data_IF_132824255719
#
_entry.id   IF_132824255719
#
_cell.length_a   1.000
_cell.length_b   1.000
_cell.length_c   1.000
_cell.angle_alpha   90.00
_cell.angle_beta   90.00
_cell.angle_gamma   90.00
#
_symmetry.space_group_name_H-M   'P 1'
#
loop_
_entity.id
_entity.type
_entity.pdbx_description
1 polymer ?
#
# COMPACT_ATOMS: atom_id res chain seq x y z
N UNK A 1 0.61 -38.71 -0.53
CA UNK A 1 -0.33 -38.15 0.31
C UNK A 1 -1.64 -38.97 0.45
N UNK A 2 -2.33 -40.08 1.21
CA UNK A 2 -3.60 -40.62 1.07
C UNK A 2 -4.20 -39.64 1.31
N UNK A 3 -5.23 -39.14 1.06
CA UNK A 3 -6.38 -37.95 1.37
C UNK A 3 -7.45 -39.00 1.75
N UNK A 4 -8.13 -39.12 2.98
CA UNK A 4 -9.12 -39.25 3.07
C UNK A 4 -10.19 -39.72 2.28
N UNK A 5 -11.27 -40.68 2.19
CA UNK A 5 -12.33 -40.95 1.28
C UNK A 5 -13.19 -39.76 1.57
N UNK A 6 -13.28 -38.43 0.47
CA UNK A 6 -14.89 -38.29 0.69
C UNK A 6 -14.18 -36.69 1.25
N UNK A 7 -13.20 -36.04 1.11
CA UNK A 7 -13.04 -34.58 1.81
C UNK A 7 -12.51 -33.84 0.03
N UNK A 8 -13.14 -32.54 -0.43
CA UNK A 8 -13.17 -31.93 -0.95
C UNK A 8 -11.84 -31.21 -0.93
N UNK A 9 -11.33 -30.81 -2.41
CA UNK A 9 -10.18 -30.58 -2.69
C UNK A 9 -10.36 -28.90 -2.20
N UNK A 10 -9.25 -28.23 -1.55
CA UNK A 10 -9.45 -26.87 -1.22
C UNK A 10 -8.13 -26.15 -1.66
N UNK A 11 -8.44 -25.32 -2.38
CA UNK A 11 -7.47 -24.86 -3.13
C UNK A 11 -7.38 -22.96 -2.63
N UNK A 12 -6.26 -22.23 -2.13
CA UNK A 12 -6.22 -20.83 -1.86
C UNK A 12 -5.34 -20.00 -2.39
N UNK A 13 -5.64 -19.02 -3.05
CA UNK A 13 -4.78 -18.25 -4.24
C UNK A 13 -4.53 -16.98 -3.40
N UNK A 14 -3.26 -16.46 -2.98
CA UNK A 14 -3.30 -15.24 -2.83
C UNK A 14 -2.24 -14.34 -3.43
N UNK A 15 -2.72 -13.11 -3.75
CA UNK A 15 -1.41 -12.92 -4.57
C UNK A 15 -1.87 -11.34 -4.98
N UNK A 16 -0.90 -10.72 -5.53
CA UNK A 16 -1.12 -9.57 -6.11
C UNK A 16 -1.59 -9.10 -7.47
N UNK A 17 -2.45 -7.65 -7.11
CA UNK A 17 -3.42 -7.70 -8.19
C UNK A 17 -3.21 -7.06 -9.54
N UNK A 18 -2.47 -6.64 -9.43
CA UNK A 18 -1.89 -6.17 -10.88
C UNK A 18 -0.67 -6.81 -11.40
N UNK A 19 -0.53 -8.10 -11.18
CA UNK A 19 0.27 -9.11 -11.78
C UNK A 19 -0.36 -10.32 -12.22
N UNK A 20 -0.22 -10.46 -13.63
CA UNK A 20 -0.66 -11.89 -14.37
C UNK A 20 -0.60 -13.22 -13.56
N UNK A 21 0.50 -13.13 -13.15
CA UNK A 21 1.08 -14.63 -12.31
C UNK A 21 -0.69 -14.90 -11.42
N UNK A 22 -1.14 -13.91 -10.63
CA UNK A 22 -2.43 -14.06 -9.52
C UNK A 22 -3.60 -14.73 -10.39
N UNK A 23 -3.63 -13.93 -11.61
CA UNK A 23 -4.57 -14.18 -12.40
C UNK A 23 -4.50 -15.41 -12.95
N UNK A 24 -4.00 -15.59 -13.60
CA UNK A 24 -3.36 -17.53 -13.99
C UNK A 24 -3.65 -19.17 -12.55
N UNK A 25 -3.36 -18.17 -11.79
CA UNK A 25 -3.03 -18.89 -10.42
C UNK A 25 -4.58 -18.81 -9.93
N UNK A 26 -5.53 -17.96 -10.45
CA UNK A 26 -6.73 -17.61 -9.70
C UNK A 26 -7.85 -18.31 -10.90
N UNK A 27 -7.46 -17.71 -11.91
CA UNK A 27 -8.06 -18.66 -13.66
C UNK A 27 -8.02 -20.51 -13.25
N UNK A 28 -7.01 -20.71 -12.83
CA UNK A 28 -6.72 -22.62 -12.72
C UNK A 28 -7.91 -23.03 -11.46
N UNK A 29 -7.51 -22.37 -10.19
CA UNK A 29 -8.32 -22.40 -9.01
C UNK A 29 -10.07 -22.87 -9.27
N UNK A 30 -10.60 -21.49 -10.32
CA UNK A 30 -11.78 -21.57 -10.03
C UNK A 30 -12.38 -21.92 -11.33
N UNK A 31 -11.26 -22.49 -12.97
CA UNK A 31 -11.68 -23.23 -13.71
C UNK A 31 -11.82 -25.36 -12.93
N UNK A 32 -10.89 -25.13 -12.05
CA UNK A 32 -11.13 -26.57 -11.61
C UNK A 32 -12.29 -26.94 -10.57
N UNK A 33 -12.72 -25.64 -9.97
CA UNK A 33 -14.47 -25.87 -9.28
C UNK A 33 -15.16 -26.08 -10.34
N UNK A 34 -15.40 -25.20 -11.31
CA UNK A 34 -15.94 -24.96 -12.66
C UNK A 34 -16.61 -26.65 -13.12
N UNK A 35 -15.45 -27.05 -13.86
CA UNK A 35 -15.17 -28.69 -14.01
C UNK A 35 -15.31 -29.96 -13.47
N UNK A 36 -14.62 -29.89 -12.46
CA UNK A 36 -14.69 -31.00 -11.07
C UNK A 36 -15.65 -30.90 -10.02
N UNK A 37 -16.71 -29.54 -9.47
CA UNK A 37 -17.79 -29.77 -9.45
C UNK A 37 -17.45 -29.99 -7.67
N UNK A 38 -18.31 -30.96 -7.08
CA UNK A 38 -17.94 -31.36 -5.76
C UNK A 38 -16.59 -31.83 -5.37
N UNK A 39 -15.76 -32.20 -6.02
CA UNK A 39 -14.35 -32.71 -6.29
C UNK A 39 -13.57 -31.48 -5.57
N UNK A 40 -14.23 -30.29 -5.43
CA UNK A 40 -13.54 -28.93 -5.24
C UNK A 40 -14.38 -28.36 -3.80
N UNK A 41 -13.79 -27.39 -3.35
CA UNK A 41 -14.51 -26.03 -2.49
C UNK A 41 -14.23 -25.24 -3.18
N UNK A 42 -15.62 -23.83 -2.78
CA UNK A 42 -15.03 -22.93 -3.48
C UNK A 42 -13.50 -22.29 -3.44
N UNK A 43 -12.72 -21.83 -3.98
CA UNK A 43 -11.59 -21.44 -4.05
C UNK A 43 -11.62 -20.06 -3.00
N UNK A 44 -10.54 -20.11 -2.21
CA UNK A 44 -10.32 -19.16 -1.30
C UNK A 44 -9.07 -18.24 -1.99
N UNK A 45 -9.74 -17.06 -2.58
CA UNK A 45 -8.85 -16.10 -3.78
C UNK A 45 -9.05 -14.85 -2.87
N UNK A 46 -7.44 -14.50 -2.71
CA UNK A 46 -7.51 -13.26 -2.22
C UNK A 46 -6.52 -12.34 -2.86
N UNK A 47 -6.85 -11.10 -3.91
CA UNK A 47 -5.70 -10.04 -4.50
C UNK A 47 -5.27 -8.98 -3.67
N UNK A 48 -4.36 -8.53 -3.75
CA UNK A 48 -3.99 -7.42 -2.35
C UNK A 48 -3.16 -6.40 -3.43
N UNK A 49 -3.21 -5.39 -2.85
CA UNK A 49 -1.89 -4.15 -3.51
C UNK A 49 -0.60 -4.50 -3.23
N UNK A 50 0.40 -3.71 -3.39
CA UNK A 50 1.84 -3.80 -3.07
C UNK A 50 2.25 -4.11 -1.45
N UNK A 51 1.77 -3.13 -1.03
CA UNK A 51 2.12 -2.58 0.35
C UNK A 51 1.76 -4.10 0.96
N UNK A 52 0.31 -4.49 1.06
CA UNK A 52 -0.40 -5.48 1.28
C UNK A 52 0.03 -6.94 1.29
N UNK A 53 0.60 -7.31 -0.16
CA UNK A 53 1.26 -8.14 -0.65
C UNK A 53 2.37 -8.00 0.19
N UNK A 54 3.41 -7.19 -0.52
CA UNK A 54 4.43 -7.51 0.58
C UNK A 54 4.25 -7.85 2.50
N UNK A 55 3.08 -7.38 3.04
CA UNK A 55 3.10 -7.27 4.49
C UNK A 55 2.74 -8.89 4.62
N UNK A 56 2.05 -9.10 3.09
CA UNK A 56 1.48 -10.94 3.57
C UNK A 56 2.39 -12.07 3.57
N UNK A 57 4.04 -11.52 2.78
CA UNK A 57 4.53 -12.07 2.17
C UNK A 57 5.73 -12.95 3.40
N UNK A 58 5.87 -11.49 3.97
CA UNK A 58 6.86 -11.45 5.32
C UNK A 58 6.05 -11.65 6.35
N UNK A 59 4.97 -11.80 6.32
CA UNK A 59 4.27 -12.35 7.52
C UNK A 59 3.99 -14.54 7.45
N UNK A 60 3.61 -14.48 5.71
CA UNK A 60 3.93 -16.02 5.46
C UNK A 60 5.56 -16.64 5.62
N UNK A 61 6.55 -15.72 5.04
CA UNK A 61 7.80 -16.32 5.77
C UNK A 61 8.18 -16.50 7.28
N UNK A 62 8.04 -15.69 7.89
CA UNK A 62 7.68 -16.75 9.18
C UNK A 62 6.84 -17.80 10.26
N UNK A 63 5.43 -17.48 9.38
CA UNK A 63 4.49 -18.69 9.70
C UNK A 63 5.66 -20.28 8.76
N UNK A 64 5.90 -20.05 7.74
CA UNK A 64 6.09 -21.46 6.94
C UNK A 64 7.34 -22.04 7.36
N UNK A 65 8.44 -20.98 7.72
CA UNK A 65 9.80 -21.27 8.36
C UNK A 65 10.51 -21.86 6.79
N UNK A 66 12.17 -21.65 6.42
CA UNK A 66 12.67 -22.14 5.45
C UNK A 66 12.25 -22.22 3.71
N UNK A 67 11.14 -22.64 3.83
CA UNK A 67 10.23 -22.39 2.60
C UNK A 67 10.36 -21.70 1.51
N UNK A 68 9.93 -20.23 2.18
CA UNK A 68 9.32 -18.81 1.83
C UNK A 68 10.77 -18.00 1.96
N UNK A 69 12.15 -18.17 2.30
CA UNK A 69 13.13 -17.83 2.39
C UNK A 69 13.47 -16.63 1.43
N UNK A 70 13.26 -17.15 0.16
CA UNK A 70 13.58 -16.65 -1.05
C UNK A 70 12.41 -16.68 -2.00
N UNK A 71 11.41 -16.57 -1.38
CA UNK A 71 9.96 -16.49 -2.36
C UNK A 71 9.75 -14.64 -2.89
N UNK A 72 10.00 -14.81 -3.85
CA UNK A 72 9.84 -13.06 -4.82
C UNK A 72 8.84 -13.19 -5.32
N UNK A 73 8.16 -14.61 -5.79
CA UNK A 73 6.67 -14.37 -6.71
C UNK A 73 5.69 -13.43 -6.34
N UNK A 74 4.97 -13.04 -7.24
CA UNK A 74 3.77 -12.18 -7.14
C UNK A 74 2.56 -12.81 -6.47
N UNK A 75 2.34 -14.64 -6.45
CA UNK A 75 1.31 -15.13 -6.15
C UNK A 75 1.78 -16.22 -5.07
N UNK A 76 1.18 -16.66 -4.15
CA UNK A 76 1.48 -17.97 -3.27
C UNK A 76 0.05 -18.84 -3.45
N UNK A 77 0.45 -19.95 -3.56
CA UNK A 77 -0.73 -21.37 -3.43
C UNK A 77 -0.92 -22.26 -2.60
N UNK A 78 -1.84 -22.83 -2.29
CA UNK A 78 -1.93 -23.66 -1.39
C UNK A 78 -3.11 -25.04 -1.70
N UNK A 79 -2.81 -25.87 -1.61
CA UNK A 79 -3.66 -26.96 -1.52
C UNK A 79 -3.73 -27.72 -0.38
N UNK A 80 -5.34 -28.22 0.06
CA UNK A 80 -5.28 -28.36 1.36
C UNK A 80 -5.17 -27.69 2.18
N UNK A 81 -3.92 -26.77 2.30
CA UNK A 81 -3.73 -25.83 3.59
C UNK A 81 -2.13 -26.22 3.55
N UNK A 82 -1.81 -27.06 2.38
CA UNK A 82 -0.20 -27.43 1.78
C UNK A 82 0.32 -26.30 1.03
N UNK A 83 1.22 -25.27 1.66
CA UNK A 83 1.64 -24.37 0.46
C UNK A 83 2.76 -25.45 -0.91
N UNK A 84 2.27 -24.87 -2.15
CA UNK A 84 2.79 -25.44 -3.14
C UNK A 84 3.20 -24.74 -3.89
N UNK A 85 3.54 -23.54 -3.65
CA UNK A 85 4.40 -22.52 -4.72
C UNK A 85 3.67 -21.12 -5.49
N UNK A 86 4.34 -21.14 -6.19
CA UNK A 86 3.52 -20.02 -7.34
C UNK A 86 2.57 -20.82 -8.70
N UNK A 87 2.17 -19.77 -9.39
CA UNK A 87 1.21 -19.93 -10.73
C UNK A 87 1.42 -21.28 -10.98
N UNK A 88 3.21 -21.95 -11.26
CA UNK A 88 3.49 -22.55 -12.34
C UNK A 88 3.21 -24.14 -11.10
N UNK A 89 3.74 -23.80 -10.32
CA UNK A 89 3.49 -25.69 -9.19
C UNK A 89 2.21 -25.71 -9.44
N UNK A 90 1.11 -24.90 -9.35
CA UNK A 90 -0.11 -24.75 -9.44
C UNK A 90 -0.86 -25.66 -10.23
N UNK A 91 -0.30 -24.89 -11.86
CA UNK A 91 -0.55 -25.12 -13.08
C UNK A 91 0.05 -26.81 -13.39
N UNK A 92 0.87 -27.04 -12.85
CA UNK A 92 1.98 -28.92 -12.51
C UNK A 92 0.92 -29.62 -12.04
N UNK A 93 0.52 -29.18 -10.99
CA UNK A 93 -0.13 -30.35 -9.79
C UNK A 93 -1.50 -30.23 -10.27
N UNK A 94 -2.14 -29.48 -11.37
CA UNK A 94 -3.44 -29.33 -11.72
C UNK A 94 -3.37 -30.02 -13.10
N UNK A 95 -2.06 -30.14 -14.02
CA UNK A 95 -1.88 -31.15 -14.95
C UNK A 95 -1.93 -32.83 -14.78
N UNK A 96 -1.10 -32.89 -13.59
CA UNK A 96 -0.83 -34.44 -13.00
C UNK A 96 -1.75 -34.68 -12.76
N UNK A 97 -2.58 -34.05 -11.89
CA UNK A 97 -3.68 -34.53 -11.50
C UNK A 97 -4.70 -35.11 -11.47
N UNK A 98 -5.44 -34.03 -12.69
CA UNK A 98 -6.31 -33.40 -13.57
C UNK A 98 -6.30 -33.23 -14.64
N UNK A 99 -5.35 -33.77 -15.49
CA UNK A 99 -5.15 -33.30 -16.79
C UNK A 99 -5.69 -31.88 -17.12
N UNK A 100 -5.69 -30.58 -16.11
CA UNK A 100 -5.67 -29.38 -16.93
C UNK A 100 -4.80 -28.49 -17.50
N UNK A 101 -5.34 -28.14 -18.54
CA UNK A 101 -4.69 -27.56 -19.37
C UNK A 101 -5.35 -26.10 -19.78
N UNK A 102 -4.16 -24.74 -19.49
CA UNK A 102 -4.72 -23.51 -19.87
C UNK A 102 -4.29 -22.94 -21.38
N UNK A 103 -5.60 -22.66 -21.89
CA UNK A 103 -5.14 -22.45 -23.53
C UNK A 103 -5.26 -20.68 -23.46
N UNK A 104 -5.22 -19.97 -22.40
CA UNK A 104 -5.46 -18.56 -22.25
C UNK A 104 -4.29 -18.27 -22.66
N UNK A 105 -4.19 -16.80 -23.29
CA UNK A 105 -2.52 -16.22 -23.90
C UNK A 105 -2.53 -15.38 -22.81
N UNK A 106 -1.29 -15.01 -22.58
CA UNK A 106 -0.13 -14.27 -21.59
C UNK A 106 -0.93 -13.17 -21.58
N UNK A 107 -1.01 -12.43 -22.64
CA UNK A 107 -2.08 -10.95 -23.18
C UNK A 107 -3.36 -10.87 -22.29
N UNK A 108 -4.15 -12.30 -22.49
CA UNK A 108 -5.56 -12.01 -21.60
C UNK A 108 -5.36 -11.82 -20.58
N UNK A 109 -4.09 -12.50 -19.40
CA UNK A 109 -3.99 -11.86 -18.19
C UNK A 109 -3.34 -10.79 -17.79
N UNK A 110 -2.24 -10.00 -18.66
CA UNK A 110 -2.28 -8.75 -18.52
C UNK A 110 -3.23 -7.81 -18.49
N UNK A 111 -4.38 -8.56 -19.51
CA UNK A 111 -5.49 -7.11 -19.83
C UNK A 111 -6.16 -6.88 -18.74
N UNK A 112 -6.45 -8.41 -17.80
CA UNK A 112 -7.16 -9.14 -16.74
C UNK A 112 -6.45 -7.90 -15.12
N UNK A 113 -5.60 -8.10 -15.31
CA UNK A 113 -4.76 -7.40 -14.51
C UNK A 113 -4.84 -6.09 -14.25
N UNK A 114 -4.26 -5.32 -15.54
CA UNK A 114 -4.87 -4.05 -16.18
C UNK A 114 -6.40 -3.68 -15.04
N UNK A 115 -7.49 -4.23 -15.98
CA UNK A 115 -9.02 -3.85 -15.63
C UNK A 115 -8.81 -4.59 -13.95
N UNK A 116 -8.68 -5.45 -13.36
CA UNK A 116 -8.82 -5.45 -12.27
C UNK A 116 -8.34 -4.30 -10.87
N UNK A 117 -6.84 -3.68 -11.47
CA UNK A 117 -6.78 -3.06 -10.86
C UNK A 117 -7.01 -1.80 -10.91
N UNK A 118 -7.36 -1.59 -12.70
CA UNK A 118 -8.49 0.06 -12.40
C UNK A 118 -9.87 0.16 -11.46
N UNK A 119 -10.66 -1.29 -11.99
CA UNK A 119 -11.48 -1.86 -10.93
C UNK A 119 -11.20 -1.16 -9.52
N UNK A 120 -10.73 -1.87 -9.07
CA UNK A 120 -10.18 -1.59 -7.61
C UNK A 120 -10.36 -0.40 -7.37
N UNK A 121 -9.94 0.85 -8.12
CA UNK A 121 -10.02 2.52 -7.76
C UNK A 121 -11.56 2.93 -7.85
N UNK A 122 -12.02 2.60 -9.05
CA UNK A 122 -13.01 2.41 -9.52
C UNK A 122 -14.58 2.57 -8.61
N UNK A 123 -14.02 1.05 -8.25
CA UNK A 123 -15.09 0.38 -6.71
C UNK A 123 -14.96 1.41 -5.71
N UNK A 124 -13.55 1.34 -5.29
CA UNK A 124 -12.80 2.13 -3.66
C UNK A 124 -14.00 3.26 -3.34
N UNK A 125 -14.57 3.68 -2.12
CA UNK A 125 -15.08 4.64 -1.71
C UNK A 125 -14.01 6.34 -1.31
N UNK A 126 -12.82 5.38 -1.20
CA UNK A 126 -12.28 6.49 -0.79
C UNK A 126 -11.31 7.10 -1.85
N UNK A 127 -10.51 8.11 -1.18
CA UNK A 127 -9.56 9.26 -2.27
C UNK A 127 -8.34 8.80 -1.94
N UNK A 128 -7.80 8.95 -3.74
CA UNK A 128 -6.11 8.46 -3.71
C UNK A 128 -5.60 9.48 -3.84
N UNK A 129 -3.81 9.06 -3.68
CA UNK A 129 -3.05 10.65 -3.78
C UNK A 129 -2.13 10.03 -3.98
N UNK A 130 -1.07 10.84 -5.02
CA UNK A 130 0.42 10.70 -4.88
C UNK A 130 1.33 11.59 -4.56
N UNK A 131 2.55 10.99 -4.16
CA UNK A 131 3.56 11.97 -3.62
C UNK A 131 5.10 11.14 -4.97
N UNK A 132 5.68 11.98 -5.87
CA UNK A 132 6.67 11.85 -6.40
C UNK A 132 7.91 12.12 -5.92
N UNK A 133 8.88 11.44 -5.52
CA UNK A 133 9.35 12.10 -4.37
C UNK A 133 11.06 11.77 -5.44
N UNK A 134 12.07 13.15 -4.55
CA UNK A 134 13.55 13.06 -5.36
C UNK A 134 14.26 13.01 -4.02
N UNK A 135 15.47 12.61 -4.69
CA UNK A 135 17.02 12.49 -3.25
C UNK A 135 18.24 13.12 -4.20
N UNK A 136 18.25 14.18 -3.63
CA UNK A 136 19.45 14.71 -4.29
C UNK A 136 19.12 15.13 -5.75
N UNK A 137 18.56 15.59 -5.96
CA UNK A 137 17.35 16.34 -7.26
C UNK A 137 17.04 15.24 -8.14
N UNK A 138 17.54 14.09 -8.47
CA UNK A 138 16.89 12.71 -9.13
C UNK A 138 15.62 12.16 -8.37
N UNK A 139 14.78 11.63 -9.27
CA UNK A 139 13.40 11.09 -9.59
C UNK A 139 13.73 9.23 -8.86
N UNK A 140 13.26 9.58 -7.25
CA UNK A 140 13.56 7.97 -6.43
C UNK A 140 12.15 7.19 -6.78
N UNK A 141 10.99 7.78 -7.00
CA UNK A 141 10.16 7.24 -7.10
C UNK A 141 8.43 7.56 -6.72
N UNK A 142 7.62 6.87 -6.66
CA UNK A 142 6.46 7.37 -6.29
C UNK A 142 5.68 6.61 -4.71
N UNK A 143 5.02 7.62 -4.27
CA UNK A 143 4.11 6.54 -2.80
C UNK A 143 2.82 6.99 -3.05
N UNK A 144 2.00 6.17 -3.11
CA UNK A 144 0.66 6.11 -3.43
C UNK A 144 0.11 5.33 -2.02
N UNK A 145 -0.96 6.32 -1.95
CA UNK A 145 -2.05 6.67 -0.65
C UNK A 145 -3.18 6.43 -0.80
N UNK A 146 -3.91 5.53 -0.25
CA UNK A 146 -5.14 5.80 0.00
C UNK A 146 -5.73 6.42 1.12
N UNK A 147 -6.79 7.17 1.24
CA UNK A 147 -6.96 8.09 2.52
C UNK A 147 -8.64 7.75 2.57
N UNK A 148 -8.79 7.62 4.03
CA UNK A 148 -9.93 6.76 4.99
C UNK A 148 -11.15 8.05 5.02
N UNK A 149 -11.04 8.29 3.65
CA UNK A 149 -12.66 9.48 3.97
C UNK A 149 -13.68 9.50 4.62
N UNK A 150 -14.24 8.28 4.66
CA UNK A 150 -15.65 7.72 5.30
C UNK A 150 -15.09 7.98 6.73
N UNK A 151 -14.18 7.41 7.33
CA UNK A 151 -13.78 8.11 9.20
C UNK A 151 -13.11 9.27 9.03
N UNK A 152 -12.45 9.98 8.18
CA UNK A 152 -11.51 11.13 8.63
C UNK A 152 -11.75 12.15 7.38
N UNK A 153 -12.93 12.94 7.23
CA UNK A 153 -13.10 13.33 5.49
C UNK A 153 -12.73 14.94 6.39
N UNK A 154 -12.26 15.65 7.12
CA UNK A 154 -11.92 17.29 7.23
C UNK A 154 -10.21 16.50 6.99
N UNK A 155 -9.71 15.67 7.40
CA UNK A 155 -8.34 15.29 7.64
C UNK A 155 -7.57 15.15 6.08
N UNK A 156 -8.48 14.08 5.55
CA UNK A 156 -8.39 13.74 4.25
C UNK A 156 -8.40 14.66 3.31
N UNK A 157 -9.67 15.47 3.63
CA UNK A 157 -9.53 16.70 2.52
C UNK A 157 -8.50 17.53 2.29
N UNK A 158 -7.85 17.75 4.04
CA UNK A 158 -7.00 19.13 4.07
C UNK A 158 -5.68 17.97 3.15
N UNK A 159 -5.17 16.90 3.51
CA UNK A 159 -3.85 16.51 2.76
C UNK A 159 -4.24 16.23 1.10
N UNK A 160 -5.25 15.95 0.38
CA UNK A 160 -5.56 15.79 -0.64
C UNK A 160 -5.45 17.39 -1.02
N UNK A 161 -6.45 18.37 -0.20
CA UNK A 161 -6.24 19.59 -1.27
C UNK A 161 -4.60 20.49 -0.71
N UNK A 162 -3.89 19.91 -0.06
CA UNK A 162 -2.40 20.50 0.11
C UNK A 162 -1.75 19.30 -1.22
N UNK A 163 -2.04 17.74 -1.48
CA UNK A 163 -1.15 17.30 -2.44
C UNK A 163 -1.81 18.18 -3.78
N UNK A 164 -3.31 18.25 -4.05
CA UNK A 164 -3.38 19.10 -5.41
C UNK A 164 -2.98 20.63 -5.49
N UNK A 165 -3.02 21.51 -4.52
CA UNK A 165 -2.72 23.12 -4.53
C UNK A 165 -3.71 23.50 -5.35
N UNK A 166 -4.61 22.74 -4.76
CA UNK A 166 -6.50 23.62 -5.58
C UNK A 166 -6.63 24.59 -4.59
N UNK A 167 -6.35 24.72 -3.18
CA UNK A 167 -6.14 26.15 -2.20
C UNK A 167 -5.34 27.09 -2.87
N UNK A 168 -4.92 26.78 -3.89
CA UNK A 168 -3.51 28.56 -4.32
C UNK A 168 -2.96 28.59 -3.33
N UNK A 169 -2.97 30.14 -3.28
CA UNK A 169 -1.54 30.90 -2.16
C UNK A 169 -2.70 31.70 -0.81
N UNK A 170 -2.00 31.57 0.07
CA UNK A 170 -3.10 32.34 1.15
C UNK A 170 -2.19 33.97 0.99
N UNK A 171 -3.01 35.24 1.62
CA UNK A 171 -2.35 36.41 1.71
C UNK A 171 -1.00 36.91 1.95
N UNK A 172 -0.66 35.84 2.55
CA UNK A 172 0.75 35.80 3.40
C UNK A 172 1.45 35.67 2.29
N UNK A 173 1.39 35.02 1.41
CA UNK A 173 2.15 34.69 0.11
C UNK A 173 2.42 32.94 0.21
N UNK A 174 2.11 31.94 1.19
CA UNK A 174 1.99 30.89 1.50
C UNK A 174 1.28 29.63 0.66
N UNK A 175 1.94 28.98 -0.47
CA UNK A 175 1.36 28.44 -1.52
C UNK A 175 1.01 27.31 -0.28
N UNK A 176 -0.28 26.90 -0.46
CA UNK A 176 -0.98 25.86 0.10
C UNK A 176 -0.41 24.01 -1.01
N UNK A 177 0.87 23.88 -0.68
CA UNK A 177 0.67 22.44 -2.27
C UNK A 177 1.72 21.97 -1.00
N UNK A 178 2.19 20.42 -1.25
CA UNK A 178 3.20 19.86 -1.23
C UNK A 178 4.24 19.85 -1.96
N UNK A 179 4.29 20.36 -3.23
CA UNK A 179 4.91 19.85 -3.97
C UNK A 179 6.52 21.29 -3.68
N UNK A 180 7.84 20.67 -3.93
CA UNK A 180 8.51 20.97 -3.22
C UNK A 180 9.06 21.05 -1.20
N UNK A 181 7.85 20.78 -1.19
CA UNK A 181 8.52 20.70 0.45
C UNK A 181 9.05 19.49 1.17
N UNK A 182 10.06 19.30 2.15
CA UNK A 182 11.06 18.47 2.11
C UNK A 182 10.77 17.18 3.43
N UNK A 183 11.16 16.32 2.91
CA UNK A 183 10.75 15.52 4.26
C UNK A 183 11.92 15.82 5.35
N UNK A 184 11.40 16.05 5.78
CA UNK A 184 12.71 17.13 6.77
C UNK A 184 13.47 16.29 8.54
N UNK A 185 12.16 15.27 8.41
CA UNK A 185 12.53 14.20 9.84
C UNK A 185 12.46 12.42 9.34
N UNK A 186 13.66 11.87 9.28
CA UNK A 186 13.22 10.49 9.51
C UNK A 186 13.95 9.80 10.79
N UNK A 187 12.90 9.00 10.77
CA UNK A 187 13.10 8.13 12.31
C UNK A 187 13.40 6.61 12.29
N UNK A 188 14.16 5.98 11.82
CA UNK A 188 14.44 4.50 11.15
C UNK A 188 13.69 3.77 12.61
N UNK A 189 12.97 2.59 11.84
CA UNK A 189 12.32 2.29 12.66
C UNK A 189 10.75 3.15 13.23
N UNK A 190 10.86 4.05 12.67
CA UNK A 190 10.06 5.23 13.48
C UNK A 190 8.84 5.48 12.59
N UNK A 191 9.26 6.42 11.78
CA UNK A 191 8.43 7.68 10.46
C UNK A 191 9.23 8.18 9.78
N UNK A 192 8.86 8.53 8.76
CA UNK A 192 9.46 9.52 7.93
C UNK A 192 8.33 10.65 8.17
N UNK A 193 8.77 11.95 7.91
CA UNK A 193 8.10 13.46 8.43
C UNK A 193 7.84 14.31 7.35
N UNK A 194 7.50 14.70 6.82
CA UNK A 194 7.61 15.55 5.73
C UNK A 194 5.97 17.21 5.66
N UNK A 195 5.83 17.51 4.65
CA UNK A 195 5.01 18.38 4.70
C UNK A 195 5.42 20.25 5.31
N UNK A 196 6.14 19.84 6.23
CA UNK A 196 6.46 21.80 6.54
C UNK A 196 6.23 22.38 5.11
N UNK A 197 5.39 22.99 4.57
CA UNK A 197 5.39 24.01 3.54
C UNK A 197 5.90 25.10 3.42
N UNK A 198 6.29 25.56 4.33
CA UNK A 198 6.30 26.85 4.76
C UNK A 198 8.08 27.11 5.09
N UNK A 199 8.60 26.60 5.65
CA UNK A 199 10.27 26.29 5.69
C UNK A 199 10.55 25.57 5.46
N UNK A 200 10.40 24.18 5.85
CA UNK A 200 10.74 22.97 5.87
C UNK A 200 11.68 22.62 6.60
N UNK A 201 11.50 22.89 7.92
CA UNK A 201 12.49 22.71 9.00
C UNK A 201 11.74 21.93 10.01
N UNK A 202 10.16 21.85 9.67
CA UNK A 202 9.43 21.37 11.01
C UNK A 202 8.86 21.82 11.74
N UNK A 203 8.94 23.52 12.05
CA UNK A 203 8.66 24.40 12.71
C UNK A 203 7.59 25.16 11.99
N UNK A 204 7.35 25.02 10.88
CA UNK A 204 5.75 25.59 9.98
C UNK A 204 5.20 24.77 9.27
N UNK A 205 4.01 25.45 8.48
CA UNK A 205 2.88 24.76 7.58
C UNK A 205 1.72 24.90 7.61
N UNK A 206 1.10 25.25 7.50
CA UNK A 206 -0.92 25.47 7.80
C UNK A 206 -1.64 24.43 7.06
N UNK A 207 -2.91 24.70 7.91
CA UNK A 207 -3.76 23.67 6.93
C UNK A 207 -4.74 24.57 5.90
N UNK A 208 -5.43 23.45 5.28
CA UNK A 208 -6.43 24.40 4.11
C UNK A 208 -7.78 24.97 4.82
N UNK A 209 -7.47 25.11 6.33
CA UNK A 209 -8.78 25.84 6.94
C UNK A 209 -8.12 26.97 8.11
N UNK A 210 -6.80 26.98 8.02
CA UNK A 210 -6.23 27.93 8.79
C UNK A 210 -4.82 27.48 9.15
N UNK A 211 -4.53 27.77 10.44
CA UNK A 211 -3.14 27.73 11.02
C UNK A 211 -2.82 26.37 11.56
N UNK A 212 -3.78 25.70 12.38
CA UNK A 212 -4.31 24.62 12.66
C UNK A 212 -5.94 24.23 12.38
N UNK A 213 -5.41 22.88 12.68
CA UNK A 213 -7.29 22.37 12.96
C UNK A 213 -6.97 21.29 14.00
N UNK A 214 -8.61 20.52 14.72
CA UNK A 214 -9.43 19.79 15.55
C UNK A 214 -8.42 18.81 14.81
N UNK A 215 -7.81 17.69 15.93
CA UNK A 215 -7.72 16.11 15.67
C UNK A 215 -9.36 15.55 15.76
N UNK A 216 -9.27 14.83 14.35
CA UNK A 216 -11.17 14.42 13.91
C UNK A 216 -11.47 13.31 14.50
N UNK A 217 -10.73 12.51 15.05
CA UNK A 217 -11.05 11.22 15.51
C UNK A 217 -9.84 10.12 16.00
N UNK A 218 -9.78 9.13 16.46
CA UNK A 218 -8.56 7.99 16.38
C UNK A 218 -9.62 6.87 16.52
N UNK A 219 -10.42 6.45 15.55
CA UNK A 219 -10.52 5.11 14.90
C UNK A 219 -9.51 4.20 14.31
N UNK A 220 -8.91 4.96 13.47
CA UNK A 220 -7.55 4.38 12.93
C UNK A 220 -6.44 3.91 14.10
N UNK A 221 -5.96 2.49 13.99
CA UNK A 221 -4.72 2.31 14.52
C UNK A 221 -3.64 2.48 13.49
N UNK A 222 -1.94 2.71 14.36
CA UNK A 222 -1.08 2.73 14.02
C UNK A 222 -0.59 1.05 13.73
N UNK A 223 -0.91 0.32 13.17
CA UNK A 223 -0.95 -1.66 13.35
C UNK A 223 0.11 -1.66 12.63
N UNK A 224 0.27 -0.93 11.28
CA UNK A 224 1.31 -1.35 9.71
C UNK A 224 2.60 -0.53 9.50
N UNK A 225 3.52 -0.82 9.16
CA UNK A 225 4.08 -0.15 8.19
C UNK A 225 3.27 0.76 7.11
N UNK A 226 3.55 1.69 6.90
CA UNK A 226 3.24 2.73 5.98
C UNK A 226 1.42 3.46 6.19
N UNK A 227 1.48 3.23 7.60
CA UNK A 227 0.48 4.61 8.07
C UNK A 227 0.42 5.47 8.02
N UNK A 228 -0.18 6.16 6.96
CA UNK A 228 -0.38 7.99 7.15
C UNK A 228 -1.04 8.84 8.14
N UNK A 229 -0.40 9.50 8.53
CA UNK A 229 -0.46 10.32 9.79
C UNK A 229 -0.53 11.61 9.96
N UNK A 230 -1.49 12.74 10.44
CA UNK A 230 -1.03 14.13 10.60
C UNK A 230 -0.17 13.88 12.09
N UNK A 231 1.04 14.83 11.68
CA UNK A 231 2.01 15.13 12.64
C UNK A 231 1.28 16.43 13.49
N UNK A 232 1.65 16.46 14.61
CA UNK A 232 0.90 17.61 15.72
C UNK A 232 1.58 17.94 16.72
N UNK A 233 1.88 19.57 17.37
CA UNK A 233 2.75 20.24 18.45
C UNK A 233 1.52 19.86 19.43
N UNK A 234 0.75 19.01 19.71
CA UNK A 234 -0.16 18.64 20.80
C UNK A 234 -1.44 18.59 20.47
N UNK A 235 -2.59 18.81 21.42
CA UNK A 235 -3.79 17.96 20.52
C UNK A 235 -4.51 19.31 19.95
N UNK A 236 -4.83 18.86 19.21
CA UNK A 236 -5.96 19.83 18.00
C UNK A 236 -5.01 20.95 17.57
N UNK A 237 -3.54 20.25 17.08
CA UNK A 237 -2.77 21.56 16.28
C UNK A 237 -2.23 20.93 14.87
N UNK A 238 -3.20 20.13 13.97
CA UNK A 238 -2.87 19.53 13.13
C UNK A 238 -2.84 20.81 12.13
N UNK A 239 -1.63 20.77 11.03
CA UNK A 239 -1.33 21.53 10.07
C UNK A 239 -1.18 21.18 8.82
N UNK A 240 -0.50 21.53 8.08
CA UNK A 240 0.18 20.76 6.89
C UNK A 240 1.11 19.39 7.31
N UNK A 241 2.18 19.09 8.55
CA UNK A 241 2.92 18.32 8.89
C UNK A 241 2.39 16.81 9.10
N UNK A 242 3.00 15.81 7.86
CA UNK A 242 2.68 14.62 8.32
C UNK A 242 3.79 13.76 8.78
N UNK A 243 3.24 12.37 8.87
CA UNK A 243 4.13 11.43 8.60
C UNK A 243 3.66 9.98 8.27
N UNK A 244 5.06 9.14 7.68
CA UNK A 244 4.39 7.67 7.25
C UNK A 244 5.13 7.02 8.27
N UNK A 245 4.27 5.93 8.75
CA UNK A 245 4.98 4.76 9.34
C UNK A 245 5.86 4.04 8.62
N UNK A 246 7.25 3.49 9.65
CA UNK A 246 7.79 2.76 8.97
C UNK A 246 7.84 1.27 9.51
N UNK A 247 7.20 1.33 10.93
CA UNK A 247 6.53 -0.04 11.77
C UNK A 247 5.45 0.25 12.25
N UNK A 248 5.01 -0.80 13.32
CA UNK A 248 3.16 -0.62 13.92
C UNK A 248 4.02 0.33 14.78
N UNK A 249 3.13 1.28 15.35
CA UNK A 249 3.14 2.55 16.10
C UNK A 249 2.11 2.69 17.19
N UNK A 250 1.90 1.24 17.86
CA UNK A 250 0.81 1.61 18.81
C UNK A 250 0.68 2.67 19.73
N UNK A 251 2.19 3.09 20.17
CA UNK A 251 1.89 4.46 21.26
C UNK A 251 1.33 5.72 20.66
N UNK A 252 1.76 5.68 19.22
CA UNK A 252 1.01 6.72 18.51
C UNK A 252 -1.27 7.10 18.72
N UNK A 253 -1.35 5.35 19.02
CA UNK A 253 -2.77 5.77 19.23
C UNK A 253 -3.20 6.63 20.02
N UNK A 254 -4.28 7.41 19.57
CA UNK A 254 -5.13 8.24 20.37
C UNK A 254 -4.05 9.61 20.75
N UNK A 255 -2.74 9.35 20.29
CA UNK A 255 -1.95 10.73 20.11
C UNK A 255 -2.17 11.70 19.02
N UNK A 256 -2.44 10.79 17.60
CA UNK A 256 -2.15 11.30 16.26
C UNK A 256 -3.49 10.73 15.47
N UNK A 257 -3.84 11.40 14.19
CA UNK A 257 -4.70 11.02 13.75
C UNK A 257 -4.42 10.32 12.63
N UNK A 258 -4.46 8.72 12.75
CA UNK A 258 -4.08 8.59 11.65
C UNK A 258 -5.39 8.28 10.47
N UNK A 259 -4.70 8.60 9.32
CA UNK A 259 -6.15 9.00 8.10
C UNK A 259 -5.92 8.34 6.60
N UNK A 260 -4.91 7.37 6.52
CA UNK A 260 -4.69 6.72 5.46
C UNK A 260 -3.92 5.79 5.43
N UNK A 261 -3.38 5.27 4.83
CA UNK A 261 -2.28 3.84 4.09
C UNK A 261 -1.75 4.07 2.84
N UNK A 262 -0.08 3.86 3.10
CA UNK A 262 0.61 3.63 1.51
C UNK A 262 0.11 1.98 1.15
N UNK A 263 -0.20 2.21 -0.22
CA UNK A 263 -0.82 1.08 -0.95
C UNK A 263 -0.09 0.88 -2.19
N UNK A 264 1.23 1.84 -2.26
CA UNK A 264 2.58 1.44 -3.65
C UNK A 264 3.60 2.27 -3.22
N UNK A 265 4.70 1.92 -3.32
CA UNK A 265 5.85 2.39 -3.30
C UNK A 265 6.61 1.92 -1.64
N UNK A 266 6.52 0.09 -1.63
CA UNK A 266 6.75 -0.62 0.00
C UNK A 266 8.54 0.14 -0.84
N UNK A 267 9.03 -0.01 -1.42
CA UNK A 267 10.85 -0.16 -1.79
C UNK A 267 11.44 0.99 -1.92
N UNK A 268 10.31 2.27 -2.16
CA UNK A 268 10.90 3.48 -1.79
C UNK A 268 10.70 4.07 -0.46
N UNK A 269 9.77 3.65 0.58
CA UNK A 269 9.56 3.75 1.48
C UNK A 269 10.98 3.42 2.50
N UNK A 270 11.21 1.56 1.99
CA UNK A 270 12.50 1.71 2.77
C UNK A 270 13.90 2.27 1.64
N UNK A 271 14.11 2.37 1.07
CA UNK A 271 15.40 3.29 0.27
C UNK A 271 15.18 4.93 1.50
N UNK A 272 13.70 5.59 1.45
CA UNK A 272 14.04 6.62 2.01
C UNK A 272 13.99 6.07 3.79
N UNK A 273 14.17 5.43 4.15
CA UNK A 273 14.57 5.08 6.07
C UNK A 273 15.53 4.83 6.09
N UNK A 274 16.33 4.20 5.15
CA UNK A 274 17.82 3.51 5.21
C UNK A 274 18.80 5.06 4.60
N UNK A 275 17.86 6.48 4.72
CA UNK A 275 18.91 7.73 3.78
C UNK A 275 19.74 8.25 5.44
N UNK A 276 21.11 8.26 5.02
CA UNK A 276 21.85 8.95 6.14
C UNK A 276 21.02 10.13 6.63
N UNK A 277 21.10 9.84 8.05
CA UNK A 277 20.47 10.92 8.84
C UNK A 277 21.53 11.74 9.51
N UNK A 278 21.25 13.76 10.24
CA UNK A 278 22.29 13.77 11.01
C UNK A 278 20.88 14.33 11.93
N UNK A 279 20.64 14.22 13.33
CA UNK A 279 19.93 14.40 14.26
C UNK A 279 18.03 14.25 13.39
N UNK A 280 18.20 13.04 12.82
CA UNK A 280 17.02 12.71 12.34
C UNK A 280 16.51 13.53 10.92
N UNK A 281 17.41 14.38 10.28
CA UNK A 281 16.77 15.17 9.04
C UNK A 281 18.04 14.52 8.05
N UNK A 282 17.60 14.16 6.75
CA UNK A 282 18.41 13.47 6.29
C UNK A 282 19.36 14.25 5.65
N UNK A 283 20.38 13.75 5.38
CA UNK A 283 21.93 14.60 4.87
C UNK A 283 21.90 14.93 3.92
N UNK A 284 21.33 14.59 2.48
CA UNK A 284 20.96 14.51 1.09
C UNK A 284 19.63 15.28 1.17
N UNK A 285 19.17 15.41 -0.26
CA UNK A 285 18.06 17.05 0.04
C UNK A 285 16.93 15.41 -0.86
N UNK A 286 16.26 15.41 0.42
CA UNK A 286 14.73 14.65 -0.05
C UNK A 286 13.63 15.62 0.01
N UNK A 287 12.58 15.39 -1.04
CA UNK A 287 11.76 16.48 -1.47
C UNK A 287 10.54 15.43 -2.39
N UNK A 288 9.32 15.98 -2.42
CA UNK A 288 7.80 15.91 -2.73
C UNK A 288 8.31 16.68 -3.94
N UNK A 289 8.84 16.22 -4.89
CA UNK A 289 8.63 16.84 -6.46
C UNK A 289 7.49 16.80 -7.42
N UNK A 290 6.55 16.07 -7.02
CA UNK A 290 5.25 16.20 -7.60
C UNK A 290 4.01 15.51 -6.81
N UNK A 291 3.24 15.99 -6.52
CA UNK A 291 1.62 15.12 -5.81
C UNK A 291 0.49 15.85 -6.77
N UNK A 292 -0.26 15.27 -6.01
CA UNK A 292 -1.75 15.20 -6.51
C UNK A 292 -2.76 14.46 -6.35
N UNK A 293 -4.01 14.62 -7.01
CA UNK A 293 -4.71 13.30 -6.81
C UNK A 293 -4.95 12.54 -7.60
N UNK A 294 -5.10 11.17 -7.63
CA UNK A 294 -4.99 9.75 -8.45
C UNK A 294 -6.05 9.57 -9.05
N UNK A 295 -5.90 9.16 -10.25
CA UNK A 295 -7.15 8.97 -10.93
C UNK A 295 -6.76 7.61 -11.96
N UNK A 296 -6.93 6.60 -11.99
CA UNK A 296 -6.80 5.26 -12.79
C UNK A 296 -6.85 5.59 -14.18
N UNK A 297 -6.06 5.29 -14.86
CA UNK A 297 -6.09 5.03 -16.46
C UNK A 297 -5.81 6.67 -16.79
N UNK A 298 -5.03 7.80 -15.88
CA UNK A 298 -4.21 9.19 -16.77
C UNK A 298 -3.15 9.03 -16.53
#
# INVERSE_FOLDING_TARGET
LNMPVGQATKIEVFGLLQNESFHIAKCCAEDLKLKYGDKFEEPAIKSMLECEWDRYVESKKIELKGELWSYMDPVICFVNGNFIGNHKELLQWAHDDYSYEDFRPETLYSAMATEAYKDYFLQSKNEFVFMDISVDGEKSGRLLFELFSEVCPKTCQNFKSLCTGECGSLPSGLHLNYSGSPVHRIVPNGWIQGGDILHGRGDGGESIFGEVFEDENFAIKHQTRGMLGMANKGRHTAGSQFYVTLQPAPWMDCQYVAFGTLIEGTELLKTLEDLPTFNERPKVDCRVAGCGHYVPGN
#
